data_IF_127016504259
#
_entry.id   IF_127016504259
#
_cell.length_a   1.000
_cell.length_b   1.000
_cell.length_c   1.000
_cell.angle_alpha   90.00
_cell.angle_beta   90.00
_cell.angle_gamma   90.00
#
_symmetry.space_group_name_H-M   'P 1'
#
loop_
_entity.id
_entity.type
_entity.pdbx_description
1 polymer ?
#
# COMPACT_ATOMS: atom_id res chain seq x y z
N UNK A 1 5.64 -18.29 -11.58
CA UNK A 1 5.79 -16.81 -11.67
C UNK A 1 4.27 -16.50 -12.28
N UNK A 2 3.95 -15.55 -11.14
CA UNK A 2 2.62 -14.64 -12.03
C UNK A 2 1.29 -14.49 -11.72
N UNK A 3 0.71 -15.26 -10.23
CA UNK A 3 -0.49 -15.33 -9.73
C UNK A 3 -1.00 -14.47 -8.82
N UNK A 4 -0.39 -13.71 -8.22
CA UNK A 4 -0.09 -12.79 -6.52
C UNK A 4 -1.21 -11.49 -7.35
N UNK A 5 -0.85 -11.59 -8.47
CA UNK A 5 -1.39 -10.20 -8.70
C UNK A 5 -2.53 -9.93 -9.85
N UNK A 6 -3.26 -11.39 -10.13
CA UNK A 6 -4.21 -11.93 -10.71
C UNK A 6 -5.56 -11.09 -9.87
N UNK A 7 -6.03 -11.18 -8.91
CA UNK A 7 -6.99 -10.49 -8.15
C UNK A 7 -7.08 -8.83 -8.55
N UNK A 8 -6.03 -7.80 -8.18
CA UNK A 8 -5.58 -6.57 -8.50
C UNK A 8 -6.10 -6.60 -9.87
N UNK A 9 -5.63 -7.11 -10.94
CA UNK A 9 -6.00 -7.26 -12.25
C UNK A 9 -7.19 -7.43 -12.79
N UNK A 10 -8.09 -8.29 -12.11
CA UNK A 10 -9.12 -9.12 -11.51
C UNK A 10 -10.06 -7.80 -11.81
N UNK A 11 -9.91 -7.20 -10.31
CA UNK A 11 -10.58 -5.87 -9.79
C UNK A 11 -10.58 -5.00 -10.73
N UNK A 12 -9.48 -4.27 -11.32
CA UNK A 12 -9.25 -3.56 -12.35
C UNK A 12 -10.50 -3.19 -13.04
N UNK A 13 -10.02 -5.03 -14.00
CA UNK A 13 -10.73 -4.75 -15.31
C UNK A 13 -12.57 -4.83 -14.86
N UNK A 14 -13.01 -5.30 -13.76
CA UNK A 14 -14.23 -5.41 -13.33
C UNK A 14 -14.53 -4.20 -12.96
N UNK A 15 -13.87 -3.50 -12.19
CA UNK A 15 -14.32 -1.53 -11.93
C UNK A 15 -14.47 -1.00 -13.77
N UNK A 16 -13.75 -1.21 -14.27
CA UNK A 16 -13.82 -0.63 -15.54
C UNK A 16 -15.06 -1.16 -16.55
N UNK A 17 -14.53 -2.10 -16.73
CA UNK A 17 -16.09 -3.08 -16.62
C UNK A 17 -17.30 -2.57 -16.72
N UNK A 18 -17.81 -2.47 -15.39
CA UNK A 18 -18.66 -1.76 -14.39
C UNK A 18 -18.97 -0.82 -14.87
N UNK A 19 -17.76 0.23 -15.13
CA UNK A 19 -18.23 1.80 -15.54
C UNK A 19 -18.75 1.92 -17.11
N UNK A 20 -18.35 0.50 -17.77
CA UNK A 20 -18.12 1.17 -19.05
C UNK A 20 -19.67 0.59 -19.31
N UNK A 21 -20.44 -0.44 -18.34
CA UNK A 21 -21.56 -1.08 -18.69
C UNK A 21 -22.61 -0.27 -18.24
N UNK A 22 -22.49 0.50 -17.15
CA UNK A 22 -23.41 1.59 -16.62
C UNK A 22 -23.90 2.90 -17.76
N UNK A 23 -22.07 2.97 -18.52
CA UNK A 23 -22.33 4.27 -19.27
C UNK A 23 -22.73 3.61 -20.68
N UNK A 24 -23.38 2.43 -21.16
CA UNK A 24 -23.63 2.04 -22.33
C UNK A 24 -24.87 1.99 -22.03
N UNK A 25 -25.15 1.32 -20.66
CA UNK A 25 -26.58 1.06 -20.30
C UNK A 25 -27.42 2.22 -20.45
N UNK A 26 -27.19 3.45 -19.85
CA UNK A 26 -27.33 4.92 -20.10
C UNK A 26 -27.64 5.49 -21.41
N UNK A 27 -26.76 5.15 -22.01
CA UNK A 27 -26.58 5.52 -23.72
C UNK A 27 -27.97 4.84 -24.01
N UNK A 28 -27.90 3.21 -23.98
CA UNK A 28 -29.00 2.52 -24.78
C UNK A 28 -30.27 2.37 -24.50
N UNK A 29 -30.64 2.56 -22.61
CA UNK A 29 -32.23 2.96 -22.64
C UNK A 29 -32.37 4.53 -22.73
N UNK A 30 -31.73 5.15 -22.74
CA UNK A 30 -32.07 6.91 -22.10
C UNK A 30 -32.55 7.09 -23.69
N UNK A 31 -33.93 7.80 -23.53
CA UNK A 31 -34.64 8.83 -24.33
C UNK A 31 -33.57 9.78 -25.25
N UNK A 32 -32.94 9.23 -26.43
CA UNK A 32 -32.52 9.99 -27.48
C UNK A 32 -32.89 11.36 -28.15
N UNK A 33 -33.49 12.36 -26.84
CA UNK A 33 -34.07 14.02 -27.80
C UNK A 33 -32.72 14.88 -27.72
N UNK A 34 -32.40 14.75 -28.76
CA UNK A 34 -31.26 16.30 -28.80
C UNK A 34 -32.00 17.19 -29.48
N UNK A 35 -31.68 18.40 -28.88
CA UNK A 35 -32.29 19.46 -30.06
C UNK A 35 -31.10 20.63 -29.86
N UNK A 36 -31.05 21.28 -30.13
CA UNK A 36 -30.11 22.45 -30.91
C UNK A 36 -29.99 23.17 -29.20
N UNK A 37 -30.92 23.77 -28.49
CA UNK A 37 -31.08 24.22 -27.06
C UNK A 37 -30.10 23.19 -26.14
N UNK A 38 -30.67 21.81 -26.22
CA UNK A 38 -30.14 21.09 -25.25
C UNK A 38 -28.56 21.10 -25.18
N UNK A 39 -27.89 21.11 -26.47
CA UNK A 39 -26.70 20.84 -26.83
C UNK A 39 -25.65 22.46 -26.50
N UNK A 40 -26.32 22.72 -26.52
CA UNK A 40 -25.97 24.64 -26.22
C UNK A 40 -25.15 24.54 -24.96
N UNK A 41 -24.15 25.25 -24.62
CA UNK A 41 -23.31 25.71 -23.33
C UNK A 41 -24.14 26.57 -22.57
N UNK A 42 -24.22 26.36 -21.57
CA UNK A 42 -25.43 26.71 -20.34
C UNK A 42 -24.47 27.91 -19.87
N UNK A 43 -25.32 29.10 -20.11
CA UNK A 43 -24.81 30.57 -19.66
C UNK A 43 -25.81 31.29 -19.18
N UNK A 44 -26.75 30.84 -17.94
CA UNK A 44 -27.49 31.40 -17.98
C UNK A 44 -29.00 31.81 -18.47
N UNK A 45 -29.30 31.31 -18.97
CA UNK A 45 -29.99 31.98 -20.21
C UNK A 45 -29.67 32.47 -21.52
N UNK A 46 -28.66 32.84 -21.41
CA UNK A 46 -28.20 33.66 -22.73
C UNK A 46 -27.40 33.00 -23.62
N UNK A 47 -26.99 33.34 -25.31
CA UNK A 47 -26.69 32.43 -25.75
C UNK A 47 -25.01 32.72 -26.02
N UNK A 48 -24.52 31.64 -25.49
CA UNK A 48 -22.70 31.61 -25.37
C UNK A 48 -22.09 32.81 -25.69
N UNK A 49 -21.26 33.72 -25.35
CA UNK A 49 -20.92 35.19 -26.12
C UNK A 49 -19.31 34.42 -25.52
N UNK A 50 -18.31 34.49 -26.53
CA UNK A 50 -16.83 34.25 -26.97
C UNK A 50 -16.36 33.35 -27.00
N UNK A 51 -15.13 32.81 -26.83
CA UNK A 51 -14.35 31.97 -27.38
C UNK A 51 -13.59 31.09 -25.78
N UNK A 52 -14.03 29.92 -24.94
CA UNK A 52 -13.77 28.96 -24.20
C UNK A 52 -12.31 28.97 -23.63
N UNK A 53 -11.52 29.40 -24.60
CA UNK A 53 -10.00 29.75 -24.24
C UNK A 53 -9.21 30.43 -23.52
N UNK A 54 -9.98 30.86 -22.35
CA UNK A 54 -9.26 32.05 -21.69
C UNK A 54 -8.33 31.75 -20.83
N UNK A 55 -7.03 32.71 -20.45
CA UNK A 55 -6.08 32.25 -19.60
C UNK A 55 -6.53 31.86 -18.24
N UNK A 56 -6.60 30.46 -18.05
CA UNK A 56 -6.56 30.41 -16.43
C UNK A 56 -5.20 30.54 -15.72
N UNK A 57 -5.97 31.27 -14.56
CA UNK A 57 -4.80 32.06 -13.63
C UNK A 57 -3.40 30.69 -13.49
N UNK A 58 -2.56 31.20 -13.16
CA UNK A 58 -1.51 30.77 -12.94
C UNK A 58 -1.25 29.95 -11.61
N UNK A 59 -2.10 30.51 -11.13
CA UNK A 59 -2.23 30.00 -9.72
C UNK A 59 -2.31 28.65 -8.73
N UNK A 60 -3.29 27.83 -10.30
CA UNK A 60 -3.30 26.67 -10.01
C UNK A 60 -2.14 25.83 -10.65
N UNK A 61 -0.94 26.13 -11.29
CA UNK A 61 0.29 25.41 -11.15
C UNK A 61 1.37 25.66 -10.55
N UNK A 62 1.28 26.34 -9.71
CA UNK A 62 1.84 26.44 -8.42
C UNK A 62 1.13 25.59 -7.22
N UNK A 63 -0.32 25.58 -7.23
CA UNK A 63 -0.38 24.48 -6.69
C UNK A 63 0.07 23.00 -7.35
N UNK A 64 -0.12 22.64 -8.26
CA UNK A 64 0.49 21.56 -8.92
C UNK A 64 2.08 20.99 -8.92
N UNK A 65 2.62 22.44 -8.87
CA UNK A 65 4.68 22.22 -8.55
C UNK A 65 4.24 21.60 -6.94
N UNK A 66 3.89 22.43 -6.11
CA UNK A 66 3.64 21.97 -4.82
C UNK A 66 3.64 20.78 -4.51
N UNK A 67 2.80 20.12 -5.50
CA UNK A 67 1.98 18.92 -5.16
C UNK A 67 2.85 17.55 -5.48
N UNK A 68 3.29 17.75 -6.56
CA UNK A 68 4.86 17.00 -7.07
C UNK A 68 5.93 17.06 -6.22
N UNK A 69 6.23 18.00 -5.99
CA UNK A 69 7.34 18.54 -5.06
C UNK A 69 7.17 17.42 -3.87
N UNK A 70 6.03 17.55 -3.26
CA UNK A 70 5.68 16.82 -1.90
C UNK A 70 5.58 15.35 -2.24
N UNK A 71 4.88 14.88 -3.22
CA UNK A 71 4.74 13.27 -3.99
C UNK A 71 5.72 12.61 -4.27
N UNK A 72 6.97 13.57 -4.94
CA UNK A 72 8.23 12.70 -4.80
C UNK A 72 8.78 12.36 -3.87
N UNK A 73 8.59 13.20 -2.71
CA UNK A 73 9.58 13.41 -1.26
C UNK A 73 8.75 12.11 -0.54
N UNK A 74 7.26 11.44 -0.45
CA UNK A 74 6.84 10.42 -0.41
C UNK A 74 7.24 9.16 -0.49
N UNK A 75 7.83 9.40 -1.64
CA UNK A 75 8.38 7.95 -2.70
C UNK A 75 9.89 7.86 -1.59
N UNK A 76 10.42 8.92 -1.19
CA UNK A 76 11.68 8.59 -0.85
C UNK A 76 11.66 8.21 0.61
N UNK A 77 10.64 8.80 1.48
CA UNK A 77 9.92 8.24 2.66
C UNK A 77 9.73 7.01 2.93
N UNK A 78 9.25 6.35 1.66
CA UNK A 78 8.14 5.27 2.00
C UNK A 78 9.29 3.62 1.88
N UNK A 79 10.66 3.64 0.91
CA UNK A 79 11.36 2.47 1.01
C UNK A 79 12.32 2.36 2.78
N UNK A 80 12.22 4.23 3.23
CA UNK A 80 12.91 4.02 4.85
C UNK A 80 11.74 3.47 5.86
N UNK A 81 10.66 4.10 5.62
CA UNK A 81 9.71 3.11 6.91
C UNK A 81 9.22 1.82 6.60
N UNK A 82 9.11 1.39 4.94
CA UNK A 82 9.01 -0.16 5.10
C UNK A 82 10.44 -1.25 5.77
N UNK A 83 11.58 -0.18 5.43
CA UNK A 83 12.49 -0.81 6.07
C UNK A 83 12.63 -1.45 7.65
N UNK A 84 11.72 0.25 8.46
CA UNK A 84 11.81 -0.08 9.75
C UNK A 84 10.67 -1.25 10.38
N UNK A 85 9.77 -1.60 9.51
CA UNK A 85 8.57 -2.39 9.89
C UNK A 85 9.59 -3.76 10.09
N UNK A 86 9.78 -4.04 9.05
CA UNK A 86 10.66 -5.45 8.51
C UNK A 86 11.13 -6.35 10.00
N UNK A 87 12.00 -5.45 10.76
CA UNK A 87 12.69 -5.49 11.98
C UNK A 87 12.00 -5.67 13.10
N UNK A 88 10.67 -5.25 13.18
CA UNK A 88 9.80 -5.60 14.32
C UNK A 88 9.43 -6.63 14.37
N UNK A 89 8.69 -7.31 13.09
CA UNK A 89 7.95 -8.80 13.04
C UNK A 89 9.01 -9.61 12.75
N UNK A 90 10.36 -9.38 12.71
CA UNK A 90 11.35 -10.56 12.95
C UNK A 90 11.74 -11.02 14.35
N UNK A 91 11.72 -9.62 15.22
CA UNK A 91 12.10 -9.45 16.40
C UNK A 91 11.00 -10.30 17.37
N UNK A 92 9.63 -10.18 16.96
CA UNK A 92 8.71 -10.50 17.18
C UNK A 92 8.54 -12.14 17.15
N UNK A 93 8.83 -12.67 15.93
CA UNK A 93 8.96 -14.44 15.39
C UNK A 93 10.08 -14.52 16.25
N UNK A 94 11.17 -13.99 16.60
CA UNK A 94 12.09 -14.87 17.23
C UNK A 94 12.21 -14.75 18.39
N UNK A 95 11.33 -14.46 19.25
CA UNK A 95 10.94 -14.32 20.53
C UNK A 95 9.98 -15.61 21.18
N UNK A 96 8.93 -15.69 20.08
CA UNK A 96 8.04 -17.45 19.92
C UNK A 96 8.94 -18.25 19.90
N UNK A 97 10.11 -18.27 18.87
CA UNK A 97 10.70 -19.65 18.84
C UNK A 97 11.61 -20.40 19.84
N UNK A 98 12.21 -19.28 20.83
CA UNK A 98 12.61 -19.26 21.90
C UNK A 98 12.17 -19.99 22.65
N UNK A 99 10.22 -19.31 22.89
CA UNK A 99 9.88 -20.21 24.56
C UNK A 99 9.25 -21.42 23.84
N UNK A 100 9.38 -21.70 22.51
CA UNK A 100 8.88 -23.07 22.58
C UNK A 100 10.05 -24.16 22.59
N UNK A 101 11.59 -24.16 22.52
CA UNK A 101 12.61 -24.71 22.62
C UNK A 101 13.09 -24.75 23.98
N UNK A 102 11.81 -24.55 25.17
CA UNK A 102 12.20 -24.38 26.70
C UNK A 102 11.29 -25.86 26.75
N UNK A 103 10.30 -26.08 26.14
CA UNK A 103 9.29 -27.40 26.29
C UNK A 103 9.49 -28.60 25.36
N UNK A 104 11.03 -29.10 25.68
CA UNK A 104 10.77 -30.89 25.08
C UNK A 104 10.47 -31.21 26.34
N UNK A 105 9.96 -32.78 26.18
CA UNK A 105 8.81 -33.21 27.48
C UNK A 105 9.05 -33.89 28.17
N UNK A 106 9.17 -33.49 29.45
CA UNK A 106 9.36 -34.14 30.73
C UNK A 106 8.07 -34.86 31.35
N UNK A 107 8.09 -36.25 29.95
CA UNK A 107 6.69 -37.02 30.29
C UNK A 107 7.09 -38.34 29.49
N UNK A 108 8.46 -38.35 29.16
CA UNK A 108 8.77 -40.31 29.52
C UNK A 108 8.52 -41.11 30.24
N UNK A 109 7.00 -41.28 30.74
CA UNK A 109 6.78 -42.52 31.66
C UNK A 109 5.09 -42.96 31.24
N UNK A 110 4.74 -43.72 30.40
CA UNK A 110 3.55 -44.53 30.72
C UNK A 110 4.47 -46.04 29.59
N UNK A 111 4.04 -47.06 30.35
CA UNK A 111 4.38 -48.22 29.70
C UNK A 111 3.00 -48.88 29.85
N UNK A 112 2.64 -49.47 27.91
CA UNK A 112 1.62 -50.70 27.99
C UNK A 112 2.02 -50.64 26.22
N UNK A 113 2.30 -51.99 25.68
CA UNK A 113 1.90 -53.52 25.77
C UNK A 113 0.71 -53.49 24.51
N UNK A 114 1.88 -54.39 23.70
CA UNK A 114 1.36 -55.22 23.16
C UNK A 114 0.70 -55.03 21.19
N UNK A 115 1.41 -55.76 20.58
CA UNK A 115 0.94 -55.88 18.98
C UNK A 115 -0.03 -56.22 18.34
N UNK A 116 -1.29 -54.93 17.75
CA UNK A 116 -1.63 -56.15 16.56
C UNK A 116 -2.99 -54.77 16.01
N UNK A 117 -3.12 -55.03 14.62
CA UNK A 117 -4.10 -54.36 13.58
C UNK A 117 -3.91 -53.01 13.20
N UNK A 118 -4.07 -53.11 11.76
CA UNK A 118 -4.52 -52.01 11.09
C UNK A 118 -5.36 -51.16 11.17
N UNK A 119 -5.25 -49.70 10.52
CA UNK A 119 -6.24 -48.80 10.07
C UNK A 119 -5.68 -47.40 10.33
N UNK A 120 -5.74 -46.37 9.74
CA UNK A 120 -4.99 -45.83 8.97
C UNK A 120 -4.76 -44.19 9.42
N UNK A 121 -3.34 -44.02 10.60
CA UNK A 121 -3.13 -42.70 10.75
C UNK A 121 -1.95 -42.15 9.80
N UNK A 122 -2.26 -40.97 9.19
CA UNK A 122 -1.30 -40.20 8.76
C UNK A 122 -2.35 -39.00 8.60
N UNK A 123 -2.25 -37.78 9.84
CA UNK A 123 -1.96 -36.65 9.00
C UNK A 123 -1.70 -35.57 10.07
N UNK A 124 -1.12 -36.35 11.19
CA UNK A 124 0.01 -35.34 12.19
C UNK A 124 1.28 -34.90 12.30
N UNK A 125 1.86 -36.03 11.92
CA UNK A 125 3.05 -35.54 11.43
C UNK A 125 3.66 -34.65 10.26
N UNK A 126 2.96 -35.37 9.03
CA UNK A 126 2.98 -33.84 7.78
C UNK A 126 2.65 -32.46 8.47
N UNK A 127 1.68 -32.29 9.17
CA UNK A 127 0.86 -30.91 9.61
C UNK A 127 2.21 -30.68 10.50
N UNK A 128 2.99 -31.14 11.68
CA UNK A 128 3.86 -30.79 12.26
C UNK A 128 5.37 -30.40 11.40
N UNK A 129 5.62 -31.36 10.48
CA UNK A 129 6.50 -31.30 9.65
C UNK A 129 6.36 -30.03 8.65
N UNK A 130 5.21 -29.45 8.39
CA UNK A 130 5.03 -28.54 7.57
C UNK A 130 4.94 -27.21 8.24
N UNK A 131 4.40 -27.28 9.69
CA UNK A 131 4.70 -26.37 10.78
C UNK A 131 6.34 -25.80 10.99
N UNK A 132 7.25 -26.81 10.77
CA UNK A 132 8.59 -26.77 11.20
C UNK A 132 9.09 -26.43 9.83
N UNK A 133 9.29 -26.51 8.86
CA UNK A 133 9.40 -25.96 7.77
C UNK A 133 9.04 -25.07 7.57
N UNK A 134 8.10 -24.48 8.07
CA UNK A 134 7.99 -23.24 7.67
C UNK A 134 8.28 -22.14 8.76
N UNK A 135 8.90 -22.90 9.99
CA UNK A 135 9.63 -22.15 11.17
C UNK A 135 11.57 -22.26 11.00
N UNK A 136 12.07 -23.01 10.20
CA UNK A 136 12.97 -23.11 9.79
C UNK A 136 13.69 -22.24 8.25
N UNK A 137 13.51 -21.21 8.53
CA UNK A 137 13.86 -19.99 7.43
C UNK A 137 15.44 -20.25 7.71
N UNK A 138 16.56 -19.91 7.42
CA UNK A 138 17.65 -19.35 7.55
C UNK A 138 17.69 -18.48 8.77
N UNK A 139 18.26 -18.78 10.24
CA UNK A 139 18.29 -17.89 10.77
C UNK A 139 19.48 -16.94 10.73
N UNK A 140 18.63 -15.60 10.46
CA UNK A 140 18.66 -14.53 9.77
C UNK A 140 19.35 -13.61 10.90
N UNK A 141 20.40 -13.35 11.01
CA UNK A 141 20.72 -12.71 12.31
C UNK A 141 19.69 -11.30 11.83
N UNK A 142 19.45 -10.88 13.18
CA UNK A 142 18.52 -9.24 13.42
C UNK A 142 19.09 -8.53 12.89
N UNK A 143 20.64 -8.97 13.41
CA UNK A 143 21.69 -7.38 12.49
C UNK A 143 21.93 -7.50 10.75
N UNK A 144 21.83 -8.83 9.97
CA UNK A 144 21.83 -8.98 8.83
C UNK A 144 21.19 -8.31 8.08
N UNK A 145 19.56 -8.67 8.35
CA UNK A 145 18.46 -7.89 7.23
C UNK A 145 17.71 -6.80 8.24
N UNK A 146 18.56 -5.84 6.68
CA UNK A 146 17.64 -4.52 6.84
C UNK A 146 19.02 -4.03 7.32
N UNK A 147 18.09 -2.44 7.37
CA UNK A 147 19.67 -1.17 7.86
C UNK A 147 20.40 -1.32 9.07
N UNK A 148 21.73 -1.38 8.42
CA UNK A 148 22.54 -1.86 9.95
C UNK A 148 22.28 -0.92 11.11
N UNK A 149 22.30 -1.22 12.20
CA UNK A 149 22.03 -0.42 13.23
C UNK A 149 22.07 1.30 13.52
N UNK A 150 23.81 1.04 13.13
CA UNK A 150 24.43 2.37 13.04
C UNK A 150 24.25 3.80 12.22
N UNK A 151 23.32 2.59 11.15
CA UNK A 151 22.94 3.38 10.08
C UNK A 151 21.55 3.97 10.22
N UNK A 152 20.61 3.25 11.18
CA UNK A 152 19.35 3.51 11.55
C UNK A 152 19.25 5.25 11.65
N UNK A 153 20.13 5.49 12.77
CA UNK A 153 19.70 6.69 13.24
C UNK A 153 20.53 7.98 12.19
N UNK A 154 21.35 7.41 10.98
CA UNK A 154 22.10 8.40 10.78
C UNK A 154 20.96 8.48 9.23
N UNK A 155 20.17 7.56 8.48
CA UNK A 155 18.77 7.73 7.86
C UNK A 155 17.71 8.15 8.95
N UNK A 156 17.16 8.11 9.99
CA UNK A 156 16.25 8.59 10.47
C UNK A 156 16.60 10.17 10.70
N UNK A 157 17.72 10.64 11.02
CA UNK A 157 18.38 12.21 11.19
C UNK A 157 18.37 12.89 9.62
N UNK A 158 18.25 12.02 8.89
CA UNK A 158 18.28 12.77 7.24
C UNK A 158 16.89 12.92 6.50
N UNK A 159 16.05 11.45 6.99
CA UNK A 159 14.71 12.15 6.56
C UNK A 159 14.11 13.03 7.70
N UNK A 160 14.19 13.22 9.06
CA UNK A 160 13.78 14.33 9.84
C UNK A 160 13.97 15.70 9.31
N UNK A 161 15.72 15.77 8.72
CA UNK A 161 16.41 17.10 7.88
C UNK A 161 16.01 17.57 6.50
N UNK A 162 15.37 16.13 5.53
CA UNK A 162 14.43 16.61 4.81
C UNK A 162 13.16 17.01 4.81
N UNK A 163 12.81 16.52 5.88
CA UNK A 163 11.33 16.77 6.39
C UNK A 163 11.10 18.36 6.43
N UNK A 164 12.19 18.75 7.46
CA UNK A 164 12.26 20.03 8.07
C UNK A 164 12.32 21.06 6.97
N UNK A 165 13.38 20.54 5.90
CA UNK A 165 13.54 21.69 4.66
C UNK A 165 12.09 21.60 4.00
N UNK A 166 11.65 21.21 4.03
CA UNK A 166 10.52 20.47 3.00
C UNK A 166 8.97 21.69 3.63
N UNK A 167 9.30 21.68 4.91
CA UNK A 167 8.36 22.11 5.84
C UNK A 167 8.34 23.37 6.27
N UNK A 168 10.03 23.93 5.91
CA UNK A 168 10.42 25.08 6.05
C UNK A 168 10.27 25.81 4.35
N UNK A 169 10.33 25.53 3.32
CA UNK A 169 9.51 25.26 2.25
C UNK A 169 8.72 25.84 2.29
N UNK A 170 7.44 24.85 2.75
CA UNK A 170 6.02 25.21 2.68
C UNK A 170 5.80 26.44 3.26
N UNK A 171 6.64 26.30 4.58
CA UNK A 171 6.57 27.75 5.39
C UNK A 171 6.38 28.80 4.65
N UNK A 172 7.22 28.40 3.80
CA UNK A 172 7.75 29.94 3.32
C UNK A 172 7.29 30.15 1.81
N UNK A 173 6.60 29.41 1.23
CA UNK A 173 5.38 29.60 0.02
C UNK A 173 4.09 30.23 1.31
N UNK A 174 3.74 29.37 2.26
CA UNK A 174 2.35 30.19 2.89
C UNK A 174 2.82 31.39 3.10
N UNK A 175 3.78 32.03 3.83
CA UNK A 175 4.37 32.94 3.97
C UNK A 175 4.13 33.90 2.71
N UNK A 176 4.33 33.47 1.79
CA UNK A 176 4.80 34.70 0.74
C UNK A 176 3.41 34.44 0.05
N UNK A 177 2.71 34.63 0.73
CA UNK A 177 1.05 34.33 0.01
C UNK A 177 0.75 33.69 -1.28
N UNK A 178 1.27 32.67 -1.66
CA UNK A 178 1.27 31.92 -2.72
C UNK A 178 0.16 30.90 -3.00
N UNK A 179 -0.97 31.19 -1.44
CA UNK A 179 -2.42 30.72 -1.86
C UNK A 179 -3.01 31.69 -1.30
N UNK A 180 -2.78 32.81 -1.46
CA UNK A 180 -4.12 34.24 -1.71
C UNK A 180 -4.83 33.88 -2.75
N UNK A 181 -6.12 33.46 -2.65
CA UNK A 181 -6.85 33.42 -3.71
C UNK A 181 -7.46 34.64 -3.45
N UNK A 182 -7.19 35.89 -3.81
CA UNK A 182 -8.30 37.03 -4.15
C UNK A 182 -8.28 36.69 -5.32
#
# INVERSE_FOLDING_TARGET
>A
MGIEFTPVFLLILVAISLALVTVALSLLLGPKRTNRVKEMPYESGMDPVGDARQRFDVRFHVVAIIFLLFDVELLFLYPWAVAQWSVKDQAASASVTSASATLEPLGGTALASSPDAATPERPVATAVERAQTKATGPVVDPNTVGIPPELRWLVFLLVVVVVVVLTAADAYAWRKGVFEWR
#
